data_IF_730874617501
#
_entry.id   IF_730874617501
#
_cell.length_a   1.000
_cell.length_b   1.000
_cell.length_c   1.000
_cell.angle_alpha   90.00
_cell.angle_beta   90.00
_cell.angle_gamma   90.00
#
_symmetry.space_group_name_H-M   'P 1'
#
loop_
_entity.id
_entity.type
_entity.pdbx_description
1 polymer ?
#
# COMPACT_ATOMS: atom_id res chain seq x y z
N UNK A 1 -25.92 8.48 -15.70
CA UNK A 1 -25.32 8.78 -14.22
C UNK A 1 -23.45 7.98 -14.57
N UNK A 2 -22.59 9.15 -14.68
CA UNK A 2 -21.80 8.68 -14.66
C UNK A 2 -21.01 7.71 -13.39
N UNK A 3 -19.74 6.51 -13.94
CA UNK A 3 -18.88 6.37 -13.05
C UNK A 3 -18.83 6.93 -11.81
N UNK A 4 -18.23 8.62 -12.35
CA UNK A 4 -17.66 9.35 -11.63
C UNK A 4 -19.14 10.03 -10.30
N UNK A 5 -19.66 9.58 -10.72
CA UNK A 5 -20.69 10.35 -9.62
C UNK A 5 -21.28 9.19 -8.47
N UNK A 6 -20.56 7.53 -8.80
CA UNK A 6 -20.70 6.86 -7.96
C UNK A 6 -19.26 7.03 -6.89
N UNK A 7 -18.14 7.08 -7.57
CA UNK A 7 -17.04 7.41 -6.53
C UNK A 7 -16.95 8.45 -5.70
N UNK A 8 -17.07 9.49 -6.40
CA UNK A 8 -17.71 10.89 -5.52
C UNK A 8 -18.57 10.32 -3.78
N UNK A 9 -19.76 9.51 -4.33
CA UNK A 9 -20.34 9.22 -2.97
C UNK A 9 -20.07 7.95 -2.42
N UNK A 10 -18.96 7.29 -2.66
CA UNK A 10 -18.08 6.06 -2.42
C UNK A 10 -16.89 6.53 -1.29
N UNK A 11 -16.45 7.81 -1.59
CA UNK A 11 -15.76 8.58 -0.54
C UNK A 11 -16.21 9.20 0.43
N UNK A 12 -17.34 10.14 -0.15
CA UNK A 12 -18.04 10.70 1.06
C UNK A 12 -19.12 10.23 1.90
N UNK A 13 -19.51 8.57 1.52
CA UNK A 13 -19.89 7.84 2.38
C UNK A 13 -19.37 7.10 3.47
N UNK A 14 -17.40 7.01 2.98
CA UNK A 14 -16.66 6.86 4.07
C UNK A 14 -16.44 7.81 4.85
N UNK A 15 -16.16 8.68 4.61
CA UNK A 15 -16.46 10.09 5.00
C UNK A 15 -16.97 10.11 6.22
N UNK A 16 -18.17 10.42 6.07
CA UNK A 16 -19.57 10.69 6.88
C UNK A 16 -19.80 9.69 8.10
N UNK A 17 -19.50 8.62 7.61
CA UNK A 17 -19.65 7.49 8.91
C UNK A 17 -18.84 7.67 9.92
N UNK A 18 -17.74 7.83 9.63
CA UNK A 18 -16.72 7.80 10.96
C UNK A 18 -16.61 9.56 11.70
N UNK A 19 -16.74 10.44 10.77
CA UNK A 19 -16.75 12.14 11.36
C UNK A 19 -17.90 13.10 11.23
N UNK A 20 -18.66 12.34 10.50
CA UNK A 20 -20.56 13.53 10.81
C UNK A 20 -20.45 13.87 11.68
N UNK A 21 -20.00 14.07 13.22
CA UNK A 21 -20.18 14.90 14.66
C UNK A 21 -19.22 15.76 14.99
N UNK A 22 -18.06 16.01 14.10
CA UNK A 22 -16.87 17.02 14.25
C UNK A 22 -16.57 18.16 13.69
N UNK A 23 -17.67 18.28 12.67
CA UNK A 23 -17.10 19.42 11.65
C UNK A 23 -17.70 20.90 12.09
N UNK A 24 -16.89 21.61 12.91
CA UNK A 24 -17.15 23.07 12.84
C UNK A 24 -15.38 23.74 12.79
N UNK A 25 -14.97 22.90 12.02
CA UNK A 25 -13.38 23.10 11.94
C UNK A 25 -13.40 23.76 10.17
N UNK A 26 -12.66 24.45 10.13
CA UNK A 26 -11.92 25.31 8.24
C UNK A 26 -11.26 24.17 7.78
N UNK A 27 -10.92 23.03 8.32
CA UNK A 27 -9.94 21.85 7.80
C UNK A 27 -10.99 21.18 7.50
N UNK A 28 -11.18 20.56 6.20
CA UNK A 28 -12.13 19.54 5.81
C UNK A 28 -11.60 17.94 5.45
N UNK A 29 -11.76 16.86 5.96
CA UNK A 29 -10.93 15.35 5.37
C UNK A 29 -11.31 15.61 3.64
N UNK A 30 -11.68 15.87 2.95
CA UNK A 30 -12.18 16.07 1.73
C UNK A 30 -11.20 16.91 1.23
N UNK A 31 -9.88 17.87 1.61
CA UNK A 31 -9.33 18.76 1.62
C UNK A 31 -7.92 18.05 1.48
N UNK A 32 -7.91 16.96 3.00
CA UNK A 32 -6.24 16.46 3.01
C UNK A 32 -6.44 15.35 1.43
N UNK A 33 -7.61 14.80 1.18
CA UNK A 33 -7.49 13.94 0.10
C UNK A 33 -7.17 14.69 -0.99
N UNK A 34 -7.49 15.96 -0.97
CA UNK A 34 -7.48 16.68 -2.51
C UNK A 34 -5.75 16.85 -2.46
N UNK A 35 -5.39 17.40 -1.40
CA UNK A 35 -3.96 17.39 -1.05
C UNK A 35 -2.57 16.04 -1.15
N UNK A 36 -3.40 15.00 -1.22
CA UNK A 36 -2.49 13.92 -1.22
C UNK A 36 -2.74 13.57 -3.21
N UNK A 37 -3.89 13.74 -3.98
CA UNK A 37 -3.95 13.38 -4.70
C UNK A 37 -3.32 14.30 -6.11
N UNK A 38 -3.50 15.37 -5.43
CA UNK A 38 -2.63 16.72 -6.54
C UNK A 38 -0.97 16.08 -5.79
N UNK A 39 -0.59 16.00 -4.68
CA UNK A 39 1.07 15.81 -4.73
C UNK A 39 1.30 14.84 -5.47
N UNK A 40 0.33 13.74 -5.88
CA UNK A 40 0.41 12.57 -6.61
C UNK A 40 0.84 13.22 -8.38
N UNK A 41 -0.27 13.64 -8.87
CA UNK A 41 -0.41 14.42 -9.89
C UNK A 41 0.83 15.15 -9.98
N UNK A 42 1.10 16.49 -8.91
CA UNK A 42 2.37 17.42 -9.33
C UNK A 42 3.27 16.41 -9.74
N UNK A 43 3.46 15.29 -9.37
CA UNK A 43 5.25 14.67 -9.39
C UNK A 43 5.23 13.37 -10.04
N UNK A 44 3.67 13.30 -10.73
CA UNK A 44 3.95 12.66 -11.67
C UNK A 44 4.94 12.00 -12.56
N UNK A 45 5.96 10.83 -12.86
CA UNK A 45 6.98 10.95 -13.93
C UNK A 45 6.88 9.59 -14.33
N UNK A 46 7.00 9.65 -15.71
CA UNK A 46 6.63 8.80 -16.76
C UNK A 46 8.29 8.01 -16.55
N UNK A 47 8.40 6.96 -16.48
CA UNK A 47 9.73 5.96 -16.52
C UNK A 47 9.70 5.71 -18.21
N UNK A 48 8.83 4.56 -17.99
CA UNK A 48 8.28 4.41 -19.74
C UNK A 48 6.82 4.90 -20.05
N UNK A 49 6.58 4.20 -21.69
CA UNK A 49 5.36 4.05 -21.80
C UNK A 49 4.11 3.31 -21.06
N UNK A 50 4.44 2.84 -20.44
CA UNK A 50 3.48 1.91 -20.14
C UNK A 50 3.70 2.13 -18.05
N UNK A 51 4.67 3.12 -17.51
CA UNK A 51 5.00 3.12 -16.39
C UNK A 51 4.81 4.38 -15.70
N UNK A 52 4.16 5.42 -15.31
CA UNK A 52 4.29 6.37 -14.52
C UNK A 52 4.04 6.00 -12.47
N UNK A 53 5.26 6.71 -12.51
CA UNK A 53 5.67 6.71 -10.71
C UNK A 53 5.05 8.10 -10.57
N UNK A 54 4.63 7.56 -8.96
CA UNK A 54 4.25 8.69 -7.96
C UNK A 54 4.70 8.65 -7.06
N UNK A 55 4.90 9.48 -6.03
CA UNK A 55 5.11 9.79 -4.74
C UNK A 55 4.47 8.62 -3.98
N UNK A 56 5.32 8.03 -3.10
CA UNK A 56 4.48 6.64 -1.94
C UNK A 56 5.37 7.43 -0.44
N UNK A 57 5.69 8.57 -0.35
CA UNK A 57 6.06 8.72 1.43
C UNK A 57 5.14 10.74 1.00
N UNK A 58 4.15 10.62 2.00
CA UNK A 58 3.85 12.07 2.20
C UNK A 58 4.29 12.42 3.62
N UNK A 59 4.24 13.77 3.33
CA UNK A 59 4.03 14.99 4.91
C UNK A 59 3.07 15.63 4.07
N UNK A 60 2.21 15.61 5.80
CA UNK A 60 0.78 17.00 5.17
C UNK A 60 1.21 17.81 6.84
N UNK A 61 1.42 19.04 6.10
CA UNK A 61 1.27 20.22 7.70
C UNK A 61 0.57 20.73 7.33
N UNK A 62 0.39 20.83 8.27
CA UNK A 62 -0.78 21.35 9.37
C UNK A 62 -0.79 22.77 10.12
N UNK A 63 -1.41 23.84 10.34
CA UNK A 63 -1.41 24.67 11.68
C UNK A 63 -0.99 23.91 12.51
N UNK A 64 -1.08 24.08 13.78
CA UNK A 64 -0.79 23.79 15.08
C UNK A 64 -2.43 23.29 15.62
N UNK A 65 -3.57 24.36 15.51
CA UNK A 65 -4.69 23.95 16.32
C UNK A 65 -5.42 23.15 14.94
N UNK A 66 -4.98 22.36 13.95
CA UNK A 66 -6.02 21.62 13.10
C UNK A 66 -4.96 20.07 12.83
N UNK A 67 -3.40 20.02 13.15
CA UNK A 67 -2.78 19.05 13.63
C UNK A 67 -3.59 18.47 15.28
N UNK A 68 -3.39 19.55 15.90
CA UNK A 68 -4.28 19.21 17.30
C UNK A 68 -5.74 18.12 17.19
N UNK A 69 -6.34 19.09 15.79
CA UNK A 69 -7.88 17.64 15.60
C UNK A 69 -7.37 16.70 14.89
N UNK A 70 -6.56 16.34 14.18
CA UNK A 70 -6.12 15.43 13.67
C UNK A 70 -6.11 14.36 15.16
N UNK A 71 -5.17 14.69 15.99
CA UNK A 71 -5.07 13.70 16.96
C UNK A 71 -6.17 13.13 17.33
N UNK A 72 -7.29 14.38 17.93
CA UNK A 72 -8.46 14.14 18.28
C UNK A 72 -9.56 13.42 17.30
N UNK A 73 -9.35 13.70 16.50
CA UNK A 73 -10.19 12.58 15.40
C UNK A 73 -9.44 11.16 15.50
N UNK A 74 -8.57 10.31 15.64
CA UNK A 74 -7.80 9.46 15.91
C UNK A 74 -6.70 9.65 14.35
N UNK A 75 -5.51 10.39 14.39
CA UNK A 75 -4.60 9.91 13.92
C UNK A 75 -4.25 8.60 12.50
N UNK A 76 -4.40 7.83 13.56
CA UNK A 76 -4.26 6.28 12.67
C UNK A 76 -5.05 5.88 11.70
N UNK A 77 -6.44 6.37 11.77
CA UNK A 77 -7.40 5.66 11.26
C UNK A 77 -7.47 6.87 9.93
N UNK A 78 -6.90 8.46 10.13
CA UNK A 78 -7.13 9.54 9.13
C UNK A 78 -5.80 9.09 7.98
N UNK A 79 -4.97 8.27 8.94
CA UNK A 79 -3.85 8.09 8.11
C UNK A 79 -3.95 7.11 7.37
N UNK A 80 -4.36 5.93 7.82
CA UNK A 80 -5.24 4.41 6.82
C UNK A 80 -6.27 4.89 5.37
N UNK A 81 -6.79 5.96 5.67
CA UNK A 81 -7.67 6.85 5.26
C UNK A 81 -7.46 7.65 3.92
N UNK A 82 -5.98 8.04 3.89
CA UNK A 82 -5.46 8.88 3.10
C UNK A 82 -4.74 7.77 2.10
N UNK A 83 -4.09 6.39 3.16
CA UNK A 83 -3.48 5.68 2.04
C UNK A 83 -4.34 5.29 1.31
N UNK A 84 -5.62 4.39 1.94
CA UNK A 84 -6.97 4.04 0.79
C UNK A 84 -7.05 5.11 -0.49
N UNK A 85 -6.95 6.57 0.04
CA UNK A 85 -7.13 7.38 -1.07
C UNK A 85 -6.19 7.53 -2.22
N UNK A 86 -5.03 7.61 -1.74
CA UNK A 86 -3.88 7.45 -2.53
C UNK A 86 -3.84 5.90 -3.64
N UNK A 87 -4.24 5.06 -3.05
CA UNK A 87 -3.91 3.57 -3.33
C UNK A 87 -4.86 3.77 -4.46
N UNK A 88 -6.48 4.08 -4.34
CA UNK A 88 -7.18 4.00 -5.07
C UNK A 88 -7.03 4.94 -6.19
N UNK A 89 -6.88 6.45 -6.22
CA UNK A 89 -6.18 7.16 -7.52
C UNK A 89 -5.32 6.79 -8.07
N UNK A 90 -4.09 6.06 -7.40
CA UNK A 90 -3.10 5.40 -8.32
C UNK A 90 -3.73 4.11 -8.93
N UNK A 91 -4.80 3.74 -9.02
CA UNK A 91 -5.38 2.73 -9.34
C UNK A 91 -6.06 3.14 -10.73
N UNK A 92 -6.96 4.21 -10.78
CA UNK A 92 -7.92 4.88 -11.66
C UNK A 92 -7.04 5.59 -12.30
N UNK A 93 -5.96 6.24 -12.35
CA UNK A 93 -4.67 6.95 -12.84
C UNK A 93 -3.51 5.83 -13.77
N UNK A 94 -3.77 4.65 -13.30
CA UNK A 94 -2.38 3.66 -13.97
C UNK A 94 -1.77 3.85 -13.37
N UNK A 95 -1.19 4.96 -12.02
CA UNK A 95 0.06 4.69 -11.45
C UNK A 95 0.91 3.66 -10.67
N UNK A 96 1.78 3.93 -10.75
CA UNK A 96 2.60 2.92 -9.70
C UNK A 96 3.47 3.61 -8.47
N UNK A 97 3.52 2.70 -7.43
CA UNK A 97 3.75 3.29 -6.62
C UNK A 97 5.29 2.53 -6.71
N UNK A 98 6.90 3.06 -5.76
CA UNK A 98 8.28 2.49 -5.80
C UNK A 98 8.01 1.91 -4.32
N UNK A 99 7.20 1.54 -3.31
CA UNK A 99 7.37 1.53 -2.34
C UNK A 99 6.03 1.17 -1.45
N UNK A 100 5.75 0.84 -0.41
CA UNK A 100 4.79 1.29 0.84
C UNK A 100 4.72 2.73 1.08
N UNK A 101 3.07 2.83 0.57
CA UNK A 101 2.56 4.23 0.72
C UNK A 101 2.77 4.51 2.17
N UNK A 102 3.29 6.07 2.87
CA UNK A 102 3.06 6.40 4.23
C UNK A 102 2.41 7.74 4.33
N UNK A 103 2.15 8.34 5.57
CA UNK A 103 1.40 9.46 5.50
C UNK A 103 1.44 9.73 6.86
N UNK A 104 2.45 11.18 7.14
CA UNK A 104 2.81 11.28 8.37
C UNK A 104 2.54 12.91 8.32
N UNK A 105 1.84 13.18 9.49
CA UNK A 105 1.76 14.74 9.97
C UNK A 105 2.62 15.49 10.76
N UNK A 106 2.44 16.50 10.36
CA UNK A 106 3.06 17.60 10.78
C UNK A 106 2.70 18.56 11.16
N UNK A 107 3.19 19.84 11.64
CA UNK A 107 2.56 21.32 11.83
C UNK A 107 3.52 21.80 11.51
N UNK A 108 3.08 23.61 11.23
CA UNK A 108 4.10 24.07 11.10
C UNK A 108 3.31 25.50 11.79
N UNK A 109 3.84 26.55 12.73
CA UNK A 109 2.99 27.41 13.35
C UNK A 109 3.04 28.43 13.01
N UNK A 110 3.53 28.71 11.63
CA UNK A 110 3.20 30.10 10.82
C UNK A 110 2.06 29.71 9.42
N UNK A 111 1.65 28.29 9.71
CA UNK A 111 0.60 27.85 8.54
C UNK A 111 -0.77 29.03 9.40
N UNK A 112 -1.54 29.26 8.74
CA UNK A 112 -3.03 29.78 8.78
C UNK A 112 -3.61 28.73 9.15
N UNK A 113 -4.94 28.34 10.00
CA UNK A 113 -5.87 27.73 10.26
C UNK A 113 -6.60 27.39 8.96
N UNK A 114 -6.87 26.08 8.47
CA UNK A 114 -7.70 25.65 7.10
C UNK A 114 -7.04 25.85 6.05
N UNK A 115 -4.89 25.80 6.30
CA UNK A 115 -4.48 25.95 5.37
C UNK A 115 -3.44 24.81 5.48
N UNK A 116 -3.25 23.51 4.32
CA UNK A 116 -2.53 23.04 4.31
C UNK A 116 -1.52 22.60 3.40
N UNK A 117 -0.32 21.91 3.23
CA UNK A 117 0.48 21.67 2.75
C UNK A 117 0.66 19.81 2.61
N UNK A 118 0.71 19.58 1.50
CA UNK A 118 1.16 18.39 1.58
C UNK A 118 2.50 18.04 0.27
N UNK A 119 3.82 17.77 1.17
CA UNK A 119 4.99 17.37 0.19
C UNK A 119 5.23 15.46 0.29
N UNK A 120 4.78 15.12 -0.89
CA UNK A 120 5.26 13.71 -1.57
C UNK A 120 6.77 13.61 -1.96
N UNK A 121 7.14 12.04 -2.17
CA UNK A 121 8.65 11.74 -1.89
C UNK A 121 8.39 10.60 -2.56
N UNK A 122 9.32 9.43 -3.85
CA UNK A 122 9.19 8.61 -4.02
C UNK A 122 10.75 7.69 -3.15
N UNK A 123 9.91 6.92 -2.51
CA UNK A 123 11.00 6.11 -2.55
C UNK A 123 10.69 4.74 -2.29
N UNK A 124 12.18 4.13 -2.90
CA UNK A 124 11.67 2.28 -3.47
C UNK A 124 12.11 1.64 -1.49
N UNK A 125 10.65 0.82 -1.53
CA UNK A 125 10.81 -0.17 -1.04
C UNK A 125 10.91 -1.60 -1.45
N UNK A 126 11.06 -2.65 -0.26
CA UNK A 126 11.06 -3.98 -1.02
C UNK A 126 9.06 -4.46 -1.57
N UNK A 127 8.23 -3.29 -1.37
CA UNK A 127 7.03 -3.75 -2.01
C UNK A 127 6.54 -2.71 -1.99
N UNK A 128 5.13 -2.39 -2.86
CA UNK A 128 4.38 -1.68 -2.99
C UNK A 128 3.00 -2.50 -3.47
N UNK A 129 1.75 -1.60 -2.97
CA UNK A 129 0.85 -1.50 -3.04
C UNK A 129 0.65 -1.97 -4.67
N UNK A 130 -0.20 -2.93 -5.52
CA UNK A 130 -0.21 -3.55 -6.73
C UNK A 130 -1.82 -2.39 -7.57
N UNK A 131 -1.09 -1.73 -8.03
CA UNK A 131 -2.48 -0.51 -8.58
C UNK A 131 -2.73 -0.94 -9.91
N UNK A 132 -2.00 -1.72 -10.38
CA UNK A 132 -2.46 -2.75 -11.84
C UNK A 132 -2.67 -4.47 -11.68
N UNK A 133 -3.15 -4.90 -12.34
CA UNK A 133 -2.87 -6.38 -12.55
C UNK A 133 -2.04 -7.00 -13.64
N UNK A 134 -0.90 -5.99 -13.81
CA UNK A 134 -0.29 -6.71 -14.69
C UNK A 134 1.20 -6.63 -14.01
N UNK A 135 1.15 -7.99 -13.29
CA UNK A 135 2.47 -8.63 -13.02
C UNK A 135 3.61 -8.73 -14.84
N UNK A 136 4.73 -8.90 -13.88
CA UNK A 136 5.55 -9.27 -15.29
C UNK A 136 6.88 -9.97 -14.59
N UNK A 137 7.75 -10.74 -14.96
CA UNK A 137 8.95 -11.13 -14.08
C UNK A 137 9.46 -10.38 -13.67
N UNK A 138 9.84 -9.01 -13.63
CA UNK A 138 10.64 -8.06 -13.30
C UNK A 138 9.79 -7.32 -12.02
N UNK A 139 8.51 -7.61 -11.96
CA UNK A 139 7.86 -7.00 -10.96
C UNK A 139 6.73 -7.95 -10.71
N UNK A 140 6.84 -8.83 -9.94
CA UNK A 140 5.85 -9.81 -9.99
C UNK A 140 4.88 -9.15 -8.77
N UNK A 141 3.53 -9.76 -8.84
CA UNK A 141 2.62 -9.70 -7.88
C UNK A 141 2.81 -10.74 -6.96
N UNK A 142 1.94 -10.62 -6.01
CA UNK A 142 1.66 -11.29 -4.65
C UNK A 142 0.14 -10.61 -4.28
N UNK A 143 -0.55 -11.98 -4.06
CA UNK A 143 -2.28 -11.16 -3.26
C UNK A 143 -1.39 -12.47 -2.22
N UNK A 144 -1.94 -11.74 -0.94
CA UNK A 144 -1.75 -12.03 0.88
C UNK A 144 -3.21 -11.82 1.37
N UNK A 145 -3.94 -12.63 1.62
CA UNK A 145 -5.64 -12.39 1.88
C UNK A 145 -6.29 -11.79 1.12
N UNK A 146 -6.24 -11.21 0.00
CA UNK A 146 -7.00 -10.46 -1.21
C UNK A 146 -6.24 -9.02 -0.99
N UNK A 147 -5.00 -8.84 -0.12
CA UNK A 147 -4.35 -7.37 -0.69
C UNK A 147 -2.83 -7.95 -1.62
N UNK A 148 -3.29 -7.13 -2.75
CA UNK A 148 -1.93 -7.18 -3.97
C UNK A 148 -0.73 -6.56 -3.30
N UNK A 149 0.43 -7.06 -3.52
CA UNK A 149 1.54 -6.10 -3.48
C UNK A 149 2.39 -6.63 -4.91
N UNK A 150 2.90 -5.10 -5.36
CA UNK A 150 4.04 -5.38 -6.40
C UNK A 150 5.40 -5.71 -5.29
N UNK A 151 6.20 -6.58 -6.17
CA UNK A 151 7.82 -7.12 -5.40
C UNK A 151 8.48 -6.19 -6.08
N UNK A 152 8.82 -5.02 -5.35
CA UNK A 152 9.78 -4.01 -5.85
C UNK A 152 11.34 -3.80 -5.46
N UNK A 153 11.40 -4.88 -4.25
CA UNK A 153 13.04 -5.02 -3.51
C UNK A 153 13.45 -6.21 -4.60
N UNK A 154 14.53 -6.53 -4.53
CA UNK A 154 15.50 -7.92 -4.56
C UNK A 154 14.98 -8.89 -3.46
N UNK A 155 14.37 -8.47 -2.44
CA UNK A 155 13.92 -9.82 -1.29
C UNK A 155 12.96 -8.60 -0.70
N UNK A 156 11.99 -9.47 -0.39
CA UNK A 156 10.94 -9.43 0.47
C UNK A 156 10.40 -10.49 1.43
N UNK A 157 10.49 -9.92 3.04
CA UNK A 157 10.15 -11.13 3.99
C UNK A 157 8.40 -10.97 4.41
N UNK A 158 7.69 -12.04 4.63
CA UNK A 158 6.65 -12.16 5.18
C UNK A 158 6.69 -12.82 6.52
N UNK A 159 5.57 -12.38 7.41
CA UNK A 159 5.69 -13.17 8.73
C UNK A 159 4.32 -12.00 9.34
N UNK A 160 4.42 -12.56 11.02
CA UNK A 160 3.35 -12.26 11.33
C UNK A 160 3.98 -10.91 12.85
N UNK A 161 5.32 -10.63 12.22
CA UNK A 161 6.27 -9.47 13.38
C UNK A 161 6.63 -8.45 12.59
N UNK A 162 6.58 -6.82 13.52
CA UNK A 162 6.70 -5.66 12.54
C UNK A 162 8.05 -5.44 11.58
N UNK A 163 8.83 -6.54 12.09
CA UNK A 163 9.70 -6.83 11.27
C UNK A 163 10.28 -7.51 9.93
N UNK A 164 8.65 -7.89 9.44
CA UNK A 164 8.30 -8.17 7.97
C UNK A 164 8.10 -7.37 7.31
N UNK A 165 8.08 -7.51 6.04
CA UNK A 165 7.74 -6.11 5.05
C UNK A 165 6.36 -6.94 4.97
N UNK A 166 6.15 -7.47 4.63
CA UNK A 166 4.23 -7.89 4.41
C UNK A 166 3.99 -8.37 6.12
N UNK A 167 3.21 -7.39 6.94
CA UNK A 167 2.89 -7.98 8.23
C UNK A 167 1.77 -9.04 7.88
N UNK A 168 1.20 -9.94 8.49
CA UNK A 168 0.03 -11.26 8.14
C UNK A 168 -0.43 -11.13 10.25
N UNK A 169 -1.91 -11.17 10.07
CA UNK A 169 -2.26 -11.63 11.59
C UNK A 169 -2.61 -13.12 11.73
N UNK A 170 -1.58 -13.53 11.23
CA UNK A 170 -1.71 -15.35 11.72
C UNK A 170 -1.12 -15.68 12.74
N UNK A 171 -1.44 -16.35 13.96
CA UNK A 171 -0.69 -16.94 14.89
C UNK A 171 0.06 -18.19 14.21
N UNK A 172 -0.02 -19.36 13.27
CA UNK A 172 0.66 -19.95 12.81
C UNK A 172 1.59 -19.54 12.19
N UNK A 173 2.07 -18.29 12.10
CA UNK A 173 2.89 -17.35 11.02
C UNK A 173 4.04 -17.39 12.10
N UNK A 174 5.47 -17.51 12.01
CA UNK A 174 6.99 -17.15 12.17
C UNK A 174 6.99 -15.63 12.38
N UNK A 175 7.47 -14.89 13.16
CA UNK A 175 7.61 -13.54 13.29
C UNK A 175 8.50 -13.20 11.71
N UNK A 176 9.32 -13.77 11.04
CA UNK A 176 9.81 -13.52 9.80
C UNK A 176 9.69 -15.03 9.23
N UNK A 177 8.71 -15.44 8.25
CA UNK A 177 8.31 -17.02 8.21
C UNK A 177 9.55 -17.13 6.57
N UNK A 178 8.79 -16.39 6.05
CA UNK A 178 8.83 -16.52 4.17
C UNK A 178 9.81 -15.34 3.70
N UNK A 179 10.70 -15.81 2.72
CA UNK A 179 11.78 -14.80 2.08
C UNK A 179 11.62 -15.16 1.09
N UNK A 180 10.84 -13.97 0.03
CA UNK A 180 11.06 -14.14 -1.32
C UNK A 180 11.81 -13.30 -2.16
N UNK A 181 12.74 -14.11 -3.05
CA UNK A 181 13.91 -13.27 -3.69
C UNK A 181 13.62 -13.49 -5.46
N UNK A 182 13.62 -12.11 -5.71
CA UNK A 182 13.30 -11.46 -7.06
C UNK A 182 14.67 -11.83 -7.71
N UNK A 183 14.91 -12.53 -8.85
CA UNK A 183 16.20 -13.08 -9.32
C UNK A 183 16.08 -13.03 -11.05
N UNK A 184 16.75 -12.88 -11.99
CA UNK A 184 16.64 -12.81 -13.33
C UNK A 184 16.30 -14.40 -13.66
N UNK A 185 16.50 -15.07 -12.90
CA UNK A 185 16.04 -16.98 -13.11
C UNK A 185 14.43 -17.04 -12.49
N UNK A 186 13.92 -16.09 -12.24
CA UNK A 186 12.87 -16.07 -11.26
C UNK A 186 12.39 -15.51 -9.65
N UNK A 187 11.47 -15.94 -8.95
CA UNK A 187 11.11 -15.66 -7.87
C UNK A 187 11.80 -17.39 -6.79
N UNK A 188 12.29 -16.75 -5.88
CA UNK A 188 12.60 -17.94 -4.97
C UNK A 188 11.88 -17.76 -3.80
N UNK A 189 10.99 -18.76 -3.42
CA UNK A 189 10.25 -18.94 -2.00
C UNK A 189 11.31 -19.49 -1.20
N UNK A 190 12.29 -19.02 -0.10
CA UNK A 190 12.47 -20.04 1.27
C UNK A 190 12.02 -19.76 2.25
N UNK A 191 11.85 -21.38 3.24
CA UNK A 191 11.15 -20.69 4.80
C UNK A 191 12.59 -20.61 5.52
N UNK A 192 12.06 -19.56 6.24
CA UNK A 192 13.22 -18.88 7.27
C UNK A 192 13.60 -19.78 8.09
N UNK A 193 13.45 -21.18 8.37
CA UNK A 193 13.95 -22.29 9.69
C UNK A 193 12.40 -21.64 10.43
N UNK A 194 11.30 -21.97 10.05
CA UNK A 194 9.98 -21.67 10.74
C UNK A 194 9.43 -23.24 11.38
N UNK A 195 8.56 -23.04 12.43
CA UNK A 195 7.98 -23.77 13.13
C UNK A 195 7.03 -25.20 12.02
N UNK A 196 6.56 -24.25 11.73
CA UNK A 196 4.98 -24.67 11.03
C UNK A 196 5.35 -25.30 9.58
N UNK A 197 6.77 -24.18 9.07
CA UNK A 197 7.01 -24.29 7.60
C UNK A 197 6.58 -24.31 6.57
N UNK A 198 7.52 -23.67 5.68
CA UNK A 198 6.34 -22.81 4.26
C UNK A 198 5.94 -24.34 2.97
N UNK A 199 4.55 -23.94 2.68
CA UNK A 199 4.44 -24.99 1.51
C UNK A 199 3.68 -24.26 0.54
N UNK A 200 4.34 -25.05 -1.26
CA UNK A 200 3.93 -24.61 -2.09
C UNK A 200 3.54 -25.63 -2.83
N UNK A 201 1.99 -25.10 -3.61
CA UNK A 201 1.32 -25.96 -4.18
C UNK A 201 1.04 -27.38 -3.44
N UNK A 202 1.09 -27.19 -1.42
CA UNK A 202 1.03 -28.11 -0.57
C UNK A 202 1.97 -29.25 -0.35
N UNK A 203 3.04 -28.77 -0.67
CA UNK A 203 3.95 -29.93 -0.26
C UNK A 203 5.53 -28.61 0.04
N UNK A 204 5.32 -29.41 0.97
CA UNK A 204 6.57 -28.92 2.44
C UNK A 204 7.87 -28.33 1.50
N UNK A 205 8.76 -26.77 1.42
CA UNK A 205 9.36 -26.43 1.30
C UNK A 205 11.11 -25.97 2.03
N UNK A 206 12.12 -26.01 1.97
CA UNK A 206 13.05 -25.30 2.39
C UNK A 206 13.34 -24.08 1.70
N UNK A 207 13.41 -24.32 0.04
CA UNK A 207 13.57 -23.17 -1.02
C UNK A 207 12.65 -23.49 -2.12
N UNK A 208 12.19 -23.15 -3.01
CA UNK A 208 11.50 -23.34 -4.10
C UNK A 208 11.57 -22.38 -5.03
N UNK A 209 12.08 -22.46 -6.41
CA UNK A 209 11.58 -21.44 -7.86
C UNK A 209 10.19 -21.34 -7.84
N UNK A 210 9.52 -20.18 -7.73
CA UNK A 210 8.09 -20.16 -7.78
C UNK A 210 7.85 -20.03 -9.52
N UNK A 211 6.51 -20.78 -9.57
CA UNK A 211 6.15 -20.50 -11.02
C UNK A 211 4.64 -19.55 -10.80
N UNK A 212 4.05 -19.37 -12.54
CA UNK A 212 3.12 -18.45 -12.27
C UNK A 212 2.21 -18.95 -11.84
N UNK A 213 0.80 -18.62 -11.31
CA UNK A 213 -0.13 -18.96 -10.59
C UNK A 213 0.22 -19.82 -9.65
N UNK A 214 1.44 -19.86 -8.88
CA UNK A 214 1.71 -20.76 -7.73
C UNK A 214 1.05 -20.35 -6.32
N UNK A 215 0.52 -21.03 -5.52
CA UNK A 215 -0.20 -20.88 -4.16
C UNK A 215 1.07 -21.14 -3.29
N UNK A 216 1.28 -20.28 -2.01
CA UNK A 216 2.41 -20.82 -0.99
C UNK A 216 1.21 -20.66 -0.52
N UNK A 217 1.12 -21.74 1.31
CA UNK A 217 0.57 -21.38 2.19
C UNK A 217 1.49 -21.30 3.59
N UNK A 218 1.33 -20.82 4.22
CA UNK A 218 2.05 -20.36 5.74
C UNK A 218 1.27 -20.05 6.52
N UNK A 219 1.26 -21.22 7.65
CA UNK A 219 -0.10 -21.31 8.57
C UNK A 219 -1.14 -21.54 8.29
N UNK A 220 -2.21 -20.57 8.51
CA UNK A 220 -3.42 -20.83 7.68
C UNK A 220 -3.30 -19.27 6.37
N UNK A 221 -2.45 -18.21 6.76
CA UNK A 221 -2.24 -17.67 5.45
C UNK A 221 -1.83 -17.86 4.05
N UNK A 222 -3.21 -17.80 3.24
CA UNK A 222 -2.77 -18.11 1.52
C UNK A 222 -2.05 -16.99 0.68
N UNK A 223 -1.09 -17.23 0.21
CA UNK A 223 -0.22 -16.07 -0.63
C UNK A 223 -0.60 -16.59 -2.35
N UNK A 224 -0.95 -16.08 -3.03
CA UNK A 224 -0.84 -16.09 -4.69
C UNK A 224 -0.35 -15.71 -5.40
N UNK A 225 0.96 -15.80 -6.23
CA UNK A 225 2.26 -15.56 -6.69
C UNK A 225 1.45 -15.56 -8.66
N UNK A 226 1.76 -14.33 -9.03
CA UNK A 226 2.13 -14.08 -10.44
C UNK A 226 2.88 -13.52 -10.58
N UNK A 227 2.87 -14.38 -12.46
CA UNK A 227 4.97 -13.16 -13.45
C UNK A 227 3.98 -12.88 -14.58
N UNK A 228 3.06 -12.78 -14.64
CA UNK A 228 2.37 -12.70 -16.10
C UNK A 228 0.72 -12.20 -15.81
N UNK A 229 0.38 -11.70 -16.44
CA UNK A 229 -1.14 -10.63 -16.14
C UNK A 229 -1.95 -11.89 -15.91
N UNK A 230 -2.71 -11.81 -14.89
CA UNK A 230 -4.12 -12.40 -14.52
C UNK A 230 -4.80 -12.73 -15.80
N UNK A 231 -4.87 -14.13 -16.48
CA UNK A 231 -5.92 -14.12 -17.58
C UNK A 231 -7.37 -14.04 -16.43
N UNK A 232 -8.42 -13.25 -16.66
CA UNK A 232 -9.88 -13.32 -16.28
C UNK A 232 -10.50 -14.31 -17.24
#
# INVERSE_FOLDING_TARGET
>A
MSAFDKIERGVENAFENVFSRAFKSDLKPVELASGIRKAMDDRAAAVNRERVVVPNQFEVILSESDFDKIEDWGEEAMREELITVATQHAADQHYTFLGSITVEFTYNSELSRGKLIVRGRSKRGPVAPATTRDATPENPIIDVDGERYLLTGAVTVIGRGSSADITVDDSGVSRRHLELRVTPGGVIATDMNTTNGTFVEGHRITAATLLDGNTITIGHTRIMFWTSPEML
#
